data_IF_613869881125
#
_entry.id   IF_613869881125
#
_cell.length_a   1.000
_cell.length_b   1.000
_cell.length_c   1.000
_cell.angle_alpha   90.00
_cell.angle_beta   90.00
_cell.angle_gamma   90.00
#
_symmetry.space_group_name_H-M   'P 1'
#
loop_
_entity.id
_entity.type
_entity.pdbx_description
1 polymer ?
#
# COMPACT_ATOMS: atom_id res chain seq x y z
N UNK A 1 3.44 15.26 20.82
CA UNK A 1 4.11 13.88 21.47
C UNK A 1 4.44 13.08 19.71
N UNK A 2 5.51 12.30 20.45
CA UNK A 2 6.53 11.92 19.22
C UNK A 2 5.66 10.28 18.80
N UNK A 3 6.09 9.78 17.30
CA UNK A 3 5.78 8.61 17.37
C UNK A 3 6.55 7.76 18.74
N UNK A 4 5.60 6.54 18.86
CA UNK A 4 6.21 5.63 19.88
C UNK A 4 6.92 4.50 19.63
N UNK A 5 6.95 4.25 18.08
CA UNK A 5 7.45 3.05 17.37
C UNK A 5 8.30 3.83 16.16
N UNK A 6 9.43 3.35 16.03
CA UNK A 6 10.40 3.76 14.74
C UNK A 6 10.35 2.83 13.73
N UNK A 7 10.28 2.54 12.56
CA UNK A 7 10.94 1.69 12.14
C UNK A 7 12.36 2.27 11.23
N UNK A 8 13.14 1.24 11.90
CA UNK A 8 14.83 1.59 11.40
C UNK A 8 15.13 0.65 10.29
N UNK A 9 14.89 -0.41 9.56
CA UNK A 9 15.28 -0.89 9.02
C UNK A 9 14.34 -1.69 8.21
N UNK A 10 14.29 -2.10 6.75
CA UNK A 10 13.21 -2.84 6.22
C UNK A 10 14.18 -3.24 5.17
N UNK A 11 14.44 -4.44 5.16
CA UNK A 11 15.11 -5.37 4.03
C UNK A 11 14.51 -6.63 3.05
N UNK A 12 14.64 -5.94 1.99
CA UNK A 12 14.13 -6.96 1.14
C UNK A 12 15.31 -8.23 0.87
N UNK A 13 14.78 -9.66 1.29
CA UNK A 13 15.71 -10.95 1.01
C UNK A 13 14.65 -11.58 -0.45
N UNK A 14 15.54 -12.65 -0.81
CA UNK A 14 16.26 -13.04 -2.60
C UNK A 14 14.83 -12.08 -3.67
N UNK A 15 16.14 -10.84 -3.69
CA UNK A 15 16.00 -9.98 -5.10
C UNK A 15 17.42 -9.95 -5.65
N UNK A 16 17.05 -10.23 -7.33
CA UNK A 16 15.77 -10.38 -7.57
C UNK A 16 15.35 -11.87 -7.84
N UNK A 17 13.92 -11.99 -8.12
CA UNK A 17 13.01 -13.44 -7.80
C UNK A 17 12.52 -13.14 -9.10
N UNK A 18 11.55 -14.98 -8.71
CA UNK A 18 9.96 -14.71 -9.76
C UNK A 18 8.64 -14.05 -9.38
N UNK A 19 7.84 -14.19 -10.45
CA UNK A 19 6.93 -13.02 -9.97
C UNK A 19 6.05 -13.97 -8.70
N UNK A 20 5.98 -15.18 -8.86
CA UNK A 20 5.01 -16.10 -8.24
C UNK A 20 6.06 -16.29 -6.78
N UNK A 21 7.18 -15.70 -6.66
CA UNK A 21 8.00 -16.00 -5.45
C UNK A 21 7.21 -15.55 -4.25
N UNK A 22 7.41 -15.94 -2.98
CA UNK A 22 7.08 -15.35 -2.41
C UNK A 22 7.89 -14.30 -1.75
N UNK A 23 7.27 -13.11 -1.07
CA UNK A 23 8.10 -11.92 -0.21
C UNK A 23 8.95 -12.42 0.68
N UNK A 24 9.94 -11.57 1.24
CA UNK A 24 10.50 -11.77 2.71
C UNK A 24 11.06 -10.72 3.18
N UNK A 25 10.57 -10.27 4.02
CA UNK A 25 11.77 -9.06 4.40
C UNK A 25 11.73 -9.09 5.91
N UNK A 26 12.88 -8.60 6.12
CA UNK A 26 13.64 -8.23 7.74
C UNK A 26 13.36 -6.89 8.07
N UNK A 27 12.63 -6.88 8.82
CA UNK A 27 11.94 -5.72 9.61
C UNK A 27 12.21 -5.50 11.08
N UNK A 28 13.31 -4.43 10.98
CA UNK A 28 13.25 -4.07 12.36
C UNK A 28 12.94 -2.44 12.64
N UNK A 29 12.44 -2.59 13.57
CA UNK A 29 11.67 -1.64 14.65
C UNK A 29 11.73 -1.44 16.24
N UNK A 30 11.52 -0.34 16.76
CA UNK A 30 12.22 0.20 18.18
C UNK A 30 10.75 0.60 18.50
N UNK A 31 10.74 0.18 19.73
CA UNK A 31 9.30 0.87 20.25
C UNK A 31 10.41 1.60 21.21
N UNK A 32 9.72 2.83 21.80
CA UNK A 32 9.99 3.63 23.10
C UNK A 32 9.36 3.74 24.03
N UNK A 33 8.12 2.98 24.06
CA UNK A 33 7.35 2.61 24.86
C UNK A 33 7.01 1.21 24.96
N UNK A 34 6.36 0.02 26.01
CA UNK A 34 5.50 -0.28 25.77
C UNK A 34 4.50 -0.55 25.31
N UNK A 35 3.60 -1.37 24.51
CA UNK A 35 2.31 -1.17 23.59
C UNK A 35 1.73 -2.06 24.16
N UNK A 36 0.12 -1.70 24.55
CA UNK A 36 -0.36 -2.80 25.73
C UNK A 36 -1.09 -3.15 24.21
N UNK A 37 -1.51 -2.86 23.03
CA UNK A 37 -2.05 -3.68 21.74
C UNK A 37 -0.71 -3.67 20.60
N UNK A 38 -1.23 -4.94 19.90
CA UNK A 38 -0.48 -4.82 18.61
C UNK A 38 -0.28 -4.16 17.30
N UNK A 39 0.91 -4.47 17.03
CA UNK A 39 0.96 -3.66 15.84
C UNK A 39 0.75 -4.53 14.29
N UNK A 40 -0.40 -4.27 13.60
CA UNK A 40 -0.77 -5.04 12.58
C UNK A 40 0.28 -4.15 11.48
N UNK A 41 0.92 -4.80 10.82
CA UNK A 41 1.56 -4.79 9.40
C UNK A 41 0.86 -5.39 8.57
N UNK A 42 0.68 -4.89 7.46
CA UNK A 42 -0.16 -5.23 6.04
C UNK A 42 1.29 -5.23 5.08
N UNK A 43 1.40 -6.37 4.26
CA UNK A 43 2.15 -6.32 3.10
C UNK A 43 0.97 -6.21 1.75
N UNK A 44 0.89 -5.22 1.01
CA UNK A 44 0.31 -5.00 0.22
C UNK A 44 0.93 -4.50 -1.60
N UNK A 45 0.37 -5.28 -2.54
CA UNK A 45 0.67 -5.19 -3.84
C UNK A 45 0.00 -4.22 -4.36
N UNK A 46 0.29 -3.41 -5.55
CA UNK A 46 0.13 -2.33 -6.19
C UNK A 46 -0.63 -3.00 -7.39
N UNK A 47 -1.82 -3.39 -7.74
CA UNK A 47 -1.91 -4.05 -9.12
C UNK A 47 -2.31 -3.11 -10.18
N UNK A 48 -2.48 -1.90 -10.37
CA UNK A 48 -2.59 -0.39 -11.16
C UNK A 48 -2.27 0.52 -10.65
N UNK A 49 -1.36 0.97 -11.67
CA UNK A 49 -1.31 2.71 -11.24
C UNK A 49 -2.10 3.41 -11.14
N UNK A 50 -3.17 3.33 -12.03
CA UNK A 50 -4.65 4.21 -12.15
C UNK A 50 -5.66 3.36 -11.15
N UNK A 51 -5.63 2.35 -10.07
CA UNK A 51 -6.83 1.85 -9.61
C UNK A 51 -6.58 1.19 -8.46
N UNK A 52 -6.68 1.58 -7.09
CA UNK A 52 -6.31 1.26 -5.92
C UNK A 52 -7.57 -0.50 -5.81
N UNK A 53 -8.66 -0.65 -6.82
CA UNK A 53 -9.67 -1.71 -6.73
C UNK A 53 -8.53 -3.00 -7.30
N UNK A 54 -7.70 -3.12 -8.03
CA UNK A 54 -6.52 -4.26 -7.93
C UNK A 54 -5.39 -4.30 -6.70
N UNK A 55 -5.62 -3.60 -5.88
CA UNK A 55 -4.27 -3.71 -5.02
C UNK A 55 -4.76 -4.48 -4.17
N UNK A 56 -3.58 -5.44 -3.84
CA UNK A 56 -3.96 -7.06 -2.86
C UNK A 56 -2.96 -6.75 -2.16
N UNK A 57 -4.03 -7.15 -0.33
CA UNK A 57 -2.87 -7.22 0.66
C UNK A 57 -2.76 -8.83 0.26
N UNK A 58 -1.36 -8.99 0.39
CA UNK A 58 -0.64 -10.26 0.29
C UNK A 58 -0.47 -11.55 1.47
N UNK A 59 -0.14 -10.35 2.81
CA UNK A 59 -0.62 -11.21 3.93
C UNK A 59 -0.63 -9.86 4.72
N UNK A 60 -1.35 -9.92 6.66
CA UNK A 60 -1.37 -9.67 7.13
C UNK A 60 -0.83 -9.90 8.87
N UNK A 61 -0.15 -9.19 9.58
CA UNK A 61 0.34 -9.97 10.83
C UNK A 61 0.48 -8.94 11.93
N UNK A 62 0.10 -9.76 12.93
CA UNK A 62 -0.37 -9.05 14.41
C UNK A 62 1.05 -8.98 15.34
N UNK A 63 1.56 -7.95 15.53
CA UNK A 63 2.78 -8.12 16.74
C UNK A 63 2.36 -7.78 17.90
N UNK A 64 2.35 -8.18 18.82
CA UNK A 64 2.00 -7.81 20.35
C UNK A 64 2.16 -8.79 21.27
N UNK A 65 1.69 -8.54 22.33
CA UNK A 65 1.97 -7.02 23.05
C UNK A 65 3.34 -6.32 22.70
N UNK A 66 4.03 -5.44 22.44
CA UNK A 66 5.31 -4.81 22.42
C UNK A 66 5.97 -4.38 23.59
N UNK A 67 7.12 -4.96 23.83
CA UNK A 67 8.04 -4.45 24.80
C UNK A 67 8.80 -3.12 24.56
N UNK A 68 9.52 -2.42 25.49
CA UNK A 68 10.37 -1.44 25.37
C UNK A 68 11.67 -2.02 24.63
N UNK A 69 12.29 -1.60 23.68
CA UNK A 69 13.74 -1.51 22.84
C UNK A 69 13.55 -2.13 21.50
N UNK A 70 14.59 -2.67 20.65
CA UNK A 70 14.56 -2.76 19.21
C UNK A 70 13.79 -4.43 18.96
N UNK A 71 13.37 -4.08 18.12
CA UNK A 71 12.89 -6.08 18.03
C UNK A 71 13.12 -6.15 16.71
N UNK A 72 12.86 -7.62 16.05
CA UNK A 72 13.51 -7.55 14.54
C UNK A 72 12.52 -8.86 14.37
N UNK A 73 12.22 -9.33 13.12
CA UNK A 73 11.38 -10.26 12.66
C UNK A 73 12.00 -10.55 11.20
N UNK A 74 11.14 -11.63 10.58
CA UNK A 74 11.05 -12.00 9.13
C UNK A 74 9.47 -12.14 9.07
N UNK A 75 9.03 -11.19 7.73
CA UNK A 75 7.64 -11.22 7.64
C UNK A 75 7.95 -11.91 6.21
N UNK A 76 7.05 -12.96 5.87
CA UNK A 76 6.67 -13.93 4.68
C UNK A 76 5.64 -13.60 3.93
N UNK A 77 5.06 -13.30 2.76
CA UNK A 77 4.18 -13.11 2.31
C UNK A 77 3.78 -13.55 0.82
N UNK A 78 3.17 -14.57 0.42
CA UNK A 78 3.15 -15.17 -0.64
C UNK A 78 2.83 -14.31 -1.81
N UNK A 79 3.09 -14.90 -2.92
CA UNK A 79 3.24 -13.72 -4.26
C UNK A 79 1.79 -13.12 -4.61
N UNK A 80 1.84 -11.96 -5.22
CA UNK A 80 0.56 -11.59 -6.14
C UNK A 80 -0.44 -12.47 -7.00
N UNK A 81 -1.69 -12.36 -6.70
CA UNK A 81 -2.81 -13.18 -7.78
C UNK A 81 -2.08 -12.59 -8.68
N UNK A 82 -1.89 -13.42 -9.94
CA UNK A 82 -1.55 -12.75 -11.61
C UNK A 82 -3.14 -12.13 -11.78
N UNK A 83 -4.31 -13.51 -11.81
CA UNK A 83 -5.81 -13.02 -12.46
C UNK A 83 -6.55 -12.00 -11.90
N UNK A 84 -6.37 -11.13 -10.74
CA UNK A 84 -6.73 -9.88 -10.46
C UNK A 84 -5.71 -8.29 -10.68
N UNK A 85 -5.39 -8.76 -11.76
CA UNK A 85 -4.12 -7.71 -12.05
C UNK A 85 -4.66 -7.27 -13.59
N UNK A 86 -4.56 -6.37 -14.49
CA UNK A 86 -4.97 -5.66 -15.75
C UNK A 86 -3.60 -6.60 -16.64
N UNK A 87 -3.99 -7.42 -17.33
CA UNK A 87 -2.74 -7.64 -18.35
C UNK A 87 -1.44 -7.07 -18.62
N UNK A 88 -2.25 -5.76 -19.05
CA UNK A 88 -1.46 -4.52 -19.43
C UNK A 88 -0.64 -4.42 -17.93
N UNK A 89 -0.50 -4.13 -16.91
CA UNK A 89 -0.34 -3.48 -16.00
C UNK A 89 0.88 -4.61 -15.46
N UNK A 90 0.66 -6.40 -15.96
CA UNK A 90 1.25 -6.92 -15.17
C UNK A 90 2.79 -6.79 -15.40
N UNK A 91 3.27 -6.37 -16.88
CA UNK A 91 4.94 -6.33 -16.92
C UNK A 91 4.58 -4.43 -17.01
N UNK A 92 5.97 -4.54 -15.89
CA UNK A 92 5.80 -2.96 -16.41
C UNK A 92 6.58 -2.40 -14.65
N UNK A 93 6.57 -1.38 -13.84
CA UNK A 93 6.98 -0.90 -12.94
C UNK A 93 5.71 -0.70 -11.93
N UNK A 94 5.65 -1.33 -10.79
CA UNK A 94 4.45 -1.01 -9.95
C UNK A 94 5.07 -0.87 -8.48
N UNK A 95 4.34 -1.10 -7.59
CA UNK A 95 4.82 0.18 -6.20
C UNK A 95 4.25 -1.13 -4.98
N UNK A 96 5.24 -1.86 -4.05
CA UNK A 96 4.92 -2.87 -3.30
C UNK A 96 5.08 -2.10 -1.97
N UNK A 97 4.09 -2.20 -1.01
CA UNK A 97 3.36 -1.22 0.42
C UNK A 97 3.35 -1.88 1.41
N UNK A 98 4.40 -1.66 2.11
CA UNK A 98 4.03 -1.87 3.70
C UNK A 98 3.57 -1.05 4.55
N UNK A 99 2.47 -1.42 5.17
CA UNK A 99 1.70 -0.73 5.75
C UNK A 99 2.17 -1.00 7.31
N UNK A 100 1.84 -0.31 8.21
CA UNK A 100 2.15 -0.08 9.94
C UNK A 100 0.91 0.32 10.35
N UNK A 101 0.07 -0.25 11.24
CA UNK A 101 -1.27 0.35 11.98
C UNK A 101 -0.66 -0.24 13.63
N UNK A 102 -1.64 0.98 14.27
CA UNK A 102 -1.74 0.69 15.76
C UNK A 102 -3.02 0.82 16.08
N UNK A 103 -3.94 -0.01 16.63
CA UNK A 103 -5.12 0.11 16.72
C UNK A 103 -6.27 0.41 15.59
N UNK A 104 -5.92 0.02 13.88
CA UNK A 104 -6.35 0.77 13.28
C UNK A 104 -6.25 1.97 12.81
N UNK A 105 -5.12 2.59 13.08
CA UNK A 105 -4.61 3.87 12.99
C UNK A 105 -3.23 3.79 12.36
N UNK A 106 -3.53 4.26 10.80
CA UNK A 106 -2.07 3.74 10.14
C UNK A 106 -1.19 4.81 10.53
N UNK A 107 0.33 5.00 11.27
CA UNK A 107 1.17 5.55 11.31
C UNK A 107 2.31 5.85 10.22
N UNK A 108 3.08 4.62 9.78
CA UNK A 108 3.68 4.43 8.61
C UNK A 108 3.04 3.76 7.58
N UNK A 109 3.68 4.00 6.10
CA UNK A 109 3.73 3.17 4.93
C UNK A 109 4.75 3.64 4.15
N UNK A 110 5.71 2.16 3.95
CA UNK A 110 6.78 2.19 3.38
C UNK A 110 6.74 1.37 1.99
N UNK A 111 6.94 2.35 0.90
CA UNK A 111 6.61 1.67 -0.52
C UNK A 111 8.43 1.57 -1.13
N UNK A 112 8.35 0.54 -2.10
CA UNK A 112 9.18 0.08 -2.82
C UNK A 112 8.40 0.01 -4.32
N UNK A 113 9.29 0.88 -5.41
CA UNK A 113 9.05 0.27 -6.65
C UNK A 113 9.40 -1.35 -7.00
N UNK A 114 8.55 -1.80 -7.91
CA UNK A 114 8.92 -3.12 -8.49
C UNK A 114 9.15 -3.24 -9.53
N UNK A 115 10.13 -3.79 -10.24
CA UNK A 115 10.25 -3.62 -11.48
C UNK A 115 10.03 -4.89 -12.09
N UNK A 116 9.09 -5.29 -12.97
CA UNK A 116 8.95 -6.87 -13.43
C UNK A 116 9.35 -6.78 -15.14
N UNK A 117 9.71 -7.42 -15.35
CA UNK A 117 10.50 -8.09 -16.51
C UNK A 117 10.68 -9.30 -16.90
N UNK A 118 10.72 -9.39 -18.33
CA UNK A 118 11.01 -10.95 -18.82
C UNK A 118 12.49 -11.24 -18.59
N UNK A 119 12.97 -12.33 -18.50
CA UNK A 119 14.10 -12.68 -18.63
C UNK A 119 15.18 -12.73 -19.45
N UNK A 120 13.96 -12.77 -20.94
CA UNK A 120 14.45 -13.25 -22.01
C UNK A 120 14.57 -11.84 -23.19
N UNK A 121 15.35 -11.73 -23.53
CA UNK A 121 16.02 -10.61 -24.00
C UNK A 121 14.93 -10.43 -25.62
N UNK A 122 14.62 -11.64 -25.79
CA UNK A 122 13.48 -11.32 -27.18
C UNK A 122 11.93 -10.86 -26.59
N UNK A 123 11.78 -11.50 -25.71
CA UNK A 123 10.21 -10.88 -25.16
C UNK A 123 10.21 -9.69 -24.24
N UNK A 124 11.61 -8.94 -24.13
CA UNK A 124 11.45 -8.02 -23.72
C UNK A 124 11.68 -6.86 -24.91
N UNK A 125 11.72 -7.07 -26.20
CA UNK A 125 11.75 -6.13 -27.39
C UNK A 125 10.39 -6.26 -27.82
N UNK A 126 9.90 -7.40 -27.98
CA UNK A 126 8.91 -7.92 -28.22
C UNK A 126 7.98 -8.51 -27.12
N UNK A 127 7.18 -7.76 -26.40
CA UNK A 127 6.30 -8.55 -25.32
C UNK A 127 5.27 -9.26 -26.25
N UNK A 128 4.99 -10.41 -25.73
CA UNK A 128 4.29 -11.20 -26.35
C UNK A 128 2.45 -10.88 -26.09
N UNK A 129 1.43 -10.72 -26.46
CA UNK A 129 0.03 -10.22 -26.20
C UNK A 129 -0.56 -10.82 -25.28
N UNK A 130 -0.27 -11.80 -24.76
CA UNK A 130 -0.61 -12.38 -23.57
C UNK A 130 0.78 -12.43 -22.59
N UNK A 131 0.61 -12.23 -21.10
CA UNK A 131 1.90 -12.19 -20.68
C UNK A 131 1.84 -13.57 -20.24
N UNK A 132 3.27 -13.81 -20.00
CA UNK A 132 3.87 -15.36 -20.11
C UNK A 132 4.82 -15.01 -18.29
N UNK A 133 4.16 -15.89 -17.42
CA UNK A 133 4.14 -15.73 -16.50
C UNK A 133 5.69 -15.85 -15.59
N UNK A 134 5.59 -17.06 -16.13
CA UNK A 134 7.14 -18.20 -15.74
C UNK A 134 8.32 -17.30 -16.32
N UNK A 135 8.11 -16.39 -16.83
CA UNK A 135 9.27 -15.73 -17.68
C UNK A 135 9.23 -14.13 -16.95
N UNK A 136 8.72 -14.24 -16.38
CA UNK A 136 8.78 -12.61 -15.33
C UNK A 136 9.57 -12.95 -14.24
N UNK A 137 10.47 -11.72 -14.11
CA UNK A 137 11.26 -11.71 -12.62
C UNK A 137 10.78 -10.15 -11.79
N UNK A 138 10.61 -10.08 -11.08
CA UNK A 138 10.79 -9.37 -10.69
C UNK A 138 11.87 -8.62 -9.60
N UNK A 139 12.16 -7.46 -9.50
CA UNK A 139 13.39 -6.54 -8.77
C UNK A 139 12.23 -5.50 -8.08
N UNK A 140 12.75 -5.47 -7.06
CA UNK A 140 12.46 -4.49 -6.03
C UNK A 140 13.76 -3.28 -5.65
N UNK A 141 13.46 -2.26 -6.31
CA UNK A 141 14.42 -1.21 -5.49
C UNK A 141 14.34 -0.83 -4.26
N UNK A 142 15.59 -1.31 -3.92
CA UNK A 142 15.70 -0.84 -2.75
C UNK A 142 16.52 0.32 -2.08
N UNK A 143 17.03 1.18 -3.26
CA UNK A 143 17.82 2.13 -3.20
C UNK A 143 16.49 3.62 -3.19
N UNK A 144 15.73 3.70 -3.66
CA UNK A 144 14.74 4.97 -3.50
C UNK A 144 13.78 4.37 -3.26
N UNK A 145 13.08 3.73 -1.32
CA UNK A 145 12.51 3.79 -0.36
C UNK A 145 11.59 4.83 -0.45
N UNK A 146 10.33 4.61 -0.56
CA UNK A 146 9.47 6.07 0.07
C UNK A 146 9.01 6.01 1.33
N UNK A 147 9.42 6.32 2.47
CA UNK A 147 8.64 7.00 3.53
C UNK A 147 7.95 7.98 3.48
N UNK A 148 6.40 7.15 4.50
CA UNK A 148 5.17 8.40 4.92
C UNK A 148 5.09 7.79 6.31
N UNK A 149 4.91 9.10 6.94
CA UNK A 149 4.68 8.69 8.64
C UNK A 149 3.10 9.51 8.89
N UNK A 150 2.73 9.22 9.30
CA UNK A 150 1.27 10.00 9.90
C UNK A 150 1.19 9.90 10.79
N UNK A 151 0.79 11.18 11.63
CA UNK A 151 0.43 11.36 13.42
C UNK A 151 -0.65 10.91 13.75
N UNK A 152 -0.44 9.75 14.77
CA UNK A 152 -1.91 8.77 15.78
C UNK A 152 -2.05 9.26 16.70
N UNK A 153 -3.03 8.85 17.35
CA UNK A 153 -3.69 8.63 19.06
C UNK A 153 -3.44 7.22 19.64
N UNK A 154 -1.80 8.01 20.34
CA UNK A 154 -1.42 5.84 20.60
C UNK A 154 -2.07 5.92 22.16
N UNK A 155 -2.48 6.66 22.85
CA UNK A 155 -2.80 6.51 23.73
C UNK A 155 -4.41 6.42 23.66
N UNK A 156 -5.60 5.74 24.66
CA UNK A 156 -7.10 5.85 24.84
C UNK A 156 -7.45 6.80 25.27
N UNK A 157 -8.10 7.83 24.66
CA UNK A 157 -8.59 8.74 24.98
C UNK A 157 -9.85 8.48 26.42
N UNK A 158 -9.83 7.13 26.56
CA UNK A 158 -10.74 7.18 27.83
C UNK A 158 -10.12 6.55 29.46
N UNK A 159 -8.87 6.61 29.35
CA UNK A 159 -8.16 6.92 31.18
C UNK A 159 -8.19 8.43 31.81
N UNK A 160 -8.83 9.41 31.01
CA UNK A 160 -9.15 10.72 31.99
C UNK A 160 -10.56 10.84 32.56
N UNK A 161 -11.30 9.46 33.00
CA UNK A 161 -12.70 9.87 33.13
C UNK A 161 -13.22 9.14 34.71
N UNK A 162 -12.18 8.38 35.75
CA UNK A 162 -12.22 7.81 36.46
C UNK A 162 -11.60 8.45 37.83
N UNK A 163 -11.21 9.73 38.00
CA UNK A 163 -10.92 10.54 39.24
C UNK A 163 -12.18 10.93 39.96
N UNK A 164 -12.95 10.79 40.71
CA UNK A 164 -13.73 11.47 40.90
C UNK A 164 -15.17 10.60 42.13
N UNK A 165 -14.08 10.58 43.65
CA UNK A 165 -14.85 9.77 44.52
C UNK A 165 -16.01 10.49 44.76
N UNK A 166 -16.50 9.80 45.75
CA UNK A 166 -17.69 10.13 46.87
C UNK A 166 -18.47 11.30 46.88
N UNK A 167 -19.82 11.30 47.06
CA UNK A 167 -20.82 10.44 47.96
C UNK A 167 -22.52 11.00 48.02
N UNK A 168 -23.44 9.94 48.02
CA UNK A 168 -24.59 10.31 49.24
C UNK A 168 -26.15 10.77 48.28
N UNK A 169 -27.29 9.76 48.30
CA UNK A 169 -28.20 9.62 48.24
C UNK A 169 -29.31 9.84 47.65
N UNK A 170 -30.50 9.16 47.18
CA UNK A 170 -31.79 9.16 47.36
C UNK A 170 -32.71 8.43 45.97
N UNK A 171 -33.06 7.46 46.06
CA UNK A 171 -34.29 6.57 45.61
C UNK A 171 -35.54 7.09 46.54
N UNK A 172 -36.81 6.89 45.79
CA UNK A 172 -37.54 6.07 45.66
C UNK A 172 -38.35 6.13 44.76
N UNK A 173 -38.86 5.30 43.65
CA UNK A 173 -39.77 4.53 43.03
C UNK A 173 -41.11 4.83 43.21
N UNK A 174 -41.79 4.42 42.06
CA UNK A 174 -43.02 4.19 41.18
C UNK A 174 -43.57 4.71 40.08
N UNK A 175 -43.83 3.88 39.29
CA UNK A 175 -45.10 2.78 38.05
C UNK A 175 -46.31 3.47 37.84
N UNK A 176 -46.31 3.58 36.48
CA UNK A 176 -46.97 2.12 36.29
C UNK A 176 -47.86 2.25 34.57
N UNK A 177 -47.68 1.37 34.08
CA UNK A 177 -48.57 1.14 32.57
C UNK A 177 -48.77 1.60 31.48
N UNK A 178 -48.72 1.30 30.27
CA UNK A 178 -49.19 -0.54 29.94
C UNK A 178 -49.15 -0.73 28.54
N UNK A 179 -48.93 -1.90 27.84
CA UNK A 179 -49.15 -1.86 26.78
C UNK A 179 -50.46 -2.75 26.74
N UNK A 180 -50.95 -3.09 25.49
CA UNK A 180 -50.35 -3.95 24.83
C UNK A 180 -50.92 -4.13 22.66
N UNK A 181 -50.09 -5.27 22.82
CA UNK A 181 -50.47 -5.72 21.14
C UNK A 181 -51.98 -5.49 20.50
N UNK A 182 -51.09 -5.59 18.80
CA UNK A 182 -52.19 -6.41 18.23
C UNK A 182 -51.66 -6.22 16.24
N UNK A 183 -50.89 -7.66 15.88
CA UNK A 183 -51.05 -8.43 14.83
C UNK A 183 -51.82 -7.68 13.34
N UNK A 184 -50.89 -8.08 12.61
CA UNK A 184 -51.26 -8.79 11.20
C UNK A 184 -50.73 -8.72 10.09
N UNK A 185 -50.19 -9.61 9.33
CA UNK A 185 -50.80 -10.47 8.02
C UNK A 185 -50.91 -9.45 6.90
N UNK A 186 -50.56 -9.63 5.43
CA UNK A 186 -50.39 -10.79 4.99
C UNK A 186 -49.61 -10.05 3.02
N UNK A 187 -49.31 -11.07 2.51
CA UNK A 187 -49.23 -10.96 1.08
C UNK A 187 -48.47 -10.07 0.23
N UNK A 188 -47.32 -9.99 -0.21
CA UNK A 188 -47.18 -11.65 -2.09
C UNK A 188 -47.46 -10.46 -3.00
N UNK A 189 -46.54 -10.76 -4.07
CA UNK A 189 -47.04 -10.82 -5.22
C UNK A 189 -45.32 -10.61 -5.65
N UNK A 190 -44.53 -11.66 -6.39
CA UNK A 190 -43.76 -11.73 -8.03
C UNK A 190 -44.24 -10.77 -8.96
N UNK A 191 -43.29 -10.04 -9.37
CA UNK A 191 -43.31 -9.81 -10.88
C UNK A 191 -42.01 -9.68 -11.44
N UNK A 192 -41.24 -10.59 -11.45
CA UNK A 192 -40.35 -10.20 -12.76
C UNK A 192 -40.45 -10.64 -14.37
N UNK A 193 -40.32 -10.64 -15.55
CA UNK A 193 -39.55 -9.68 -16.63
C UNK A 193 -40.56 -10.01 -17.60
N UNK A 194 -39.84 -8.45 -18.79
CA UNK A 194 -40.16 -8.87 -20.12
C UNK A 194 -39.75 -7.44 -20.61
N UNK A 195 -38.75 -7.76 -21.34
CA UNK A 195 -38.11 -8.31 -22.50
C UNK A 195 -37.72 -7.60 -23.90
N UNK A 196 -36.96 -8.04 -24.64
CA UNK A 196 -36.15 -7.35 -26.46
C UNK A 196 -35.63 -5.93 -26.09
N UNK A 197 -34.55 -6.14 -26.93
CA UNK A 197 -33.85 -7.14 -28.07
C UNK A 197 -32.90 -6.34 -28.61
N UNK A 198 -31.71 -6.88 -29.09
CA UNK A 198 -30.70 -6.61 -29.92
C UNK A 198 -30.86 -5.26 -31.16
N UNK A 199 -29.37 -4.61 -31.58
CA UNK A 199 -28.99 -5.18 -32.96
C UNK A 199 -27.50 -4.34 -33.40
N UNK A 200 -26.51 -5.81 -34.14
CA UNK A 200 -25.68 -5.65 -34.52
C UNK A 200 -24.82 -4.56 -35.07
N UNK A 201 -23.51 -4.77 -34.74
CA UNK A 201 -22.47 -4.53 -35.95
C UNK A 201 -22.01 -3.64 -36.25
N UNK A 202 -20.67 -2.52 -36.15
CA UNK A 202 -19.55 -3.08 -37.52
C UNK A 202 -17.94 -3.11 -37.16
N UNK A 203 -17.34 -3.63 -38.24
CA UNK A 203 -15.87 -4.00 -38.34
C UNK A 203 -15.58 -2.90 -39.58
N UNK A 204 -14.52 -2.31 -39.22
CA UNK A 204 -13.58 -1.92 -40.00
C UNK A 204 -12.31 -1.41 -40.26
N UNK A 205 -11.13 -1.86 -40.70
CA UNK A 205 -9.93 -1.98 -41.01
C UNK A 205 -9.13 -0.69 -41.38
N UNK A 206 -7.99 -0.42 -41.15
CA UNK A 206 -7.18 0.95 -42.10
C UNK A 206 -6.08 0.89 -41.69
N UNK A 207 -4.95 0.77 -42.57
CA UNK A 207 -3.55 0.34 -42.62
C UNK A 207 -2.75 1.75 -42.40
N UNK A 208 -1.19 1.17 -41.92
CA UNK A 208 -0.19 1.93 -42.22
C UNK A 208 0.23 3.74 -42.26
N UNK A 209 1.60 3.70 -41.51
CA UNK A 209 2.67 4.08 -42.37
C UNK A 209 3.67 4.86 -41.04
N UNK A 210 5.17 4.25 -40.96
CA UNK A 210 6.09 4.52 -41.00
C UNK A 210 7.28 5.87 -40.15
N UNK A 211 7.71 5.31 -39.20
CA UNK A 211 8.99 5.69 -38.95
C UNK A 211 9.56 7.13 -38.12
N UNK A 212 10.15 7.23 -37.72
CA UNK A 212 11.34 8.07 -37.24
C UNK A 212 11.73 7.47 -35.89
N UNK A 213 13.79 7.17 -36.22
CA UNK A 213 14.82 7.04 -35.51
C UNK A 213 14.74 7.15 -33.63
N UNK A 214 15.60 6.27 -33.75
CA UNK A 214 16.68 6.35 -32.96
C UNK A 214 16.83 5.93 -30.80
N UNK A 215 16.72 4.84 -30.95
CA UNK A 215 16.81 4.52 -29.34
C UNK A 215 18.20 4.13 -28.66
N UNK A 216 18.17 5.27 -27.94
CA UNK A 216 19.26 5.50 -27.22
C UNK A 216 19.18 3.99 -26.16
N UNK A 217 19.87 3.50 -25.59
CA UNK A 217 20.27 2.58 -24.57
C UNK A 217 19.82 3.06 -23.13
N UNK A 218 18.57 2.18 -22.98
CA UNK A 218 18.21 2.98 -21.80
C UNK A 218 18.84 2.41 -20.13
N UNK A 219 19.50 3.28 -19.50
CA UNK A 219 20.23 2.89 -18.47
C UNK A 219 18.61 2.88 -16.99
N UNK A 220 18.69 1.31 -16.42
CA UNK A 220 17.82 1.20 -15.80
C UNK A 220 17.49 1.80 -14.47
N UNK A 221 16.58 2.17 -13.75
CA UNK A 221 16.37 2.86 -12.69
C UNK A 221 16.21 4.28 -12.89
N UNK A 222 15.55 4.91 -13.66
CA UNK A 222 15.57 6.19 -13.60
C UNK A 222 14.38 7.00 -14.24
N UNK A 223 12.93 6.62 -14.34
CA UNK A 223 11.95 7.04 -14.36
C UNK A 223 11.21 6.82 -13.47
N UNK A 224 11.31 8.10 -12.38
CA UNK A 224 10.57 8.52 -11.77
C UNK A 224 8.69 8.83 -12.25
N UNK A 225 8.17 7.84 -12.11
CA UNK A 225 6.87 8.85 -12.34
C UNK A 225 6.22 9.41 -11.16
N UNK A 226 6.84 10.49 -11.56
CA UNK A 226 6.04 11.86 -10.21
C UNK A 226 4.54 11.15 -10.04
N UNK A 227 3.71 10.63 -11.24
CA UNK A 227 2.03 11.11 -10.83
C UNK A 227 2.06 9.50 -10.05
N UNK A 228 2.63 8.31 -9.78
CA UNK A 228 2.46 7.73 -8.73
C UNK A 228 2.64 7.47 -7.64
N UNK A 229 3.83 8.15 -8.03
CA UNK A 229 4.65 8.37 -6.28
C UNK A 229 3.47 9.65 -5.87
N UNK A 230 2.84 10.59 -6.14
CA UNK A 230 1.59 11.27 -5.53
C UNK A 230 0.18 10.93 -5.68
N UNK A 231 0.25 9.99 -6.35
CA UNK A 231 -1.20 9.29 -6.22
C UNK A 231 -1.20 7.83 -5.31
N UNK A 232 -0.04 7.40 -4.99
CA UNK A 232 0.25 6.41 -3.83
C UNK A 232 0.78 6.69 -2.12
N UNK A 233 1.82 7.66 -2.42
CA UNK A 233 2.09 8.59 -1.00
C UNK A 233 1.42 9.53 -0.80
N UNK A 234 0.86 10.15 -0.98
CA UNK A 234 0.09 11.86 -1.67
C UNK A 234 1.68 13.08 -1.70
N UNK A 235 0.57 13.50 -2.08
CA UNK A 235 1.88 14.92 -2.10
C UNK A 235 2.57 15.07 -1.33
N UNK A 236 4.06 15.58 -1.28
CA UNK A 236 4.76 15.34 -0.02
C UNK A 236 3.48 17.18 0.58
N UNK A 237 3.78 18.13 2.02
CA UNK A 237 3.12 18.78 2.30
C UNK A 237 4.03 19.99 1.12
N UNK A 238 3.87 20.41 0.32
CA UNK A 238 4.45 21.52 -0.66
C UNK A 238 3.90 22.81 0.95
N UNK A 239 5.10 23.49 1.38
CA UNK A 239 5.15 24.52 1.98
C UNK A 239 4.37 25.62 1.48
N UNK A 240 3.12 26.56 1.93
CA UNK A 240 2.28 27.56 0.74
C UNK A 240 3.24 28.65 1.32
N UNK A 241 4.38 28.60 0.18
CA UNK A 241 5.15 29.85 0.28
C UNK A 241 5.67 29.68 -1.18
N UNK A 242 5.06 30.40 -2.06
CA UNK A 242 5.47 30.06 -3.61
C UNK A 242 6.22 31.52 -3.72
N UNK A 243 7.25 31.53 -3.14
CA UNK A 243 8.65 31.99 -3.45
C UNK A 243 9.73 31.33 -3.77
N UNK A 244 10.67 32.04 -4.84
CA UNK A 244 12.08 31.43 -5.26
C UNK A 244 12.84 31.09 -4.51
N UNK A 245 13.49 30.25 -3.74
CA UNK A 245 14.34 29.94 -3.19
C UNK A 245 15.47 30.76 -4.02
N UNK A 246 16.69 31.61 -3.35
CA UNK A 246 17.36 32.62 -3.90
C UNK A 246 18.88 31.29 -4.47
N UNK A 247 19.29 30.69 -5.41
CA UNK A 247 20.34 29.99 -5.19
C UNK A 247 21.40 29.87 -4.40
N UNK A 248 21.78 28.93 -3.33
CA UNK A 248 22.88 28.75 -2.67
C UNK A 248 23.52 27.76 -3.49
N UNK A 249 24.61 27.98 -3.84
CA UNK A 249 25.20 26.70 -4.68
C UNK A 249 25.98 25.78 -3.96
N UNK A 250 25.44 24.43 -5.27
CA UNK A 250 26.06 23.19 -4.92
C UNK A 250 27.31 23.32 -5.48
N UNK A 251 28.29 22.84 -3.91
CA UNK A 251 29.63 23.30 -4.04
C UNK A 251 30.47 21.90 -3.11
N UNK A 252 30.32 20.81 -3.64
CA UNK A 252 31.27 19.24 -3.27
C UNK A 252 30.82 18.58 -1.99
N UNK A 253 30.55 17.65 -2.11
CA UNK A 253 31.83 16.61 -1.52
C UNK A 253 31.35 14.96 -1.92
N UNK A 254 31.97 14.86 -3.03
CA UNK A 254 32.30 13.62 -3.09
C UNK A 254 33.70 13.01 -2.03
N UNK A 255 33.69 12.06 -1.23
CA UNK A 255 34.30 11.14 -0.56
C UNK A 255 35.00 10.50 -1.42
N UNK A 256 36.42 10.90 -1.46
CA UNK A 256 37.46 9.96 -2.21
C UNK A 256 38.10 9.40 -1.22
N UNK A 257 37.88 7.97 -1.25
CA UNK A 257 39.17 6.91 -0.56
C UNK A 257 40.04 7.65 -0.32
N UNK A 258 40.46 7.10 0.85
CA UNK A 258 42.07 7.04 1.44
C UNK A 258 42.70 5.74 1.11
N UNK A 259 44.01 6.36 0.77
CA UNK A 259 45.10 5.66 1.14
C UNK A 259 46.52 6.36 0.61
N UNK A 260 47.26 5.95 2.06
CA UNK A 260 48.80 6.38 2.26
C UNK A 260 48.91 7.69 2.75
#
# INVERSE_FOLDING_TARGET
MGSRVNVCSVSVLDNPAKFTDPFKLEITFEAFEPLPDDLDWELVYVGAAESEKYDQVLDSVLVGPVVEGRHKFIFEADGPDPSKIPEDDIVGVTVLLLKCSYREQLFIKVGWFVTLEYTDPEMKENPPPTPVLDKLQREVCEEDVLVTTFPIKWDNASEEALEGDAEANGSPVKESGDEPELLSQTNGIDVEPMVSSEATANVQQGEAMESIKGRQRVEGCNRRDESIINALFGTPLVDVTNDPIPDLGFSWYTSRRCNK
#
